data_IF_662767845602
#
_entry.id   IF_662767845602
#
_cell.length_a   1.000
_cell.length_b   1.000
_cell.length_c   1.000
_cell.angle_alpha   90.00
_cell.angle_beta   90.00
_cell.angle_gamma   90.00
#
_symmetry.space_group_name_H-M   'P 1'
#
loop_
_entity.id
_entity.type
_entity.pdbx_description
1 polymer ?
#
# COMPACT_ATOMS: atom_id res chain seq x y z
N UNK A 1 -23.32 -0.04 1.76
CA UNK A 1 -21.90 -0.14 2.19
C UNK A 1 -21.91 -0.39 4.31
N UNK A 2 -21.45 -1.67 4.48
CA UNK A 2 -21.44 -1.74 5.54
C UNK A 2 -20.81 -0.49 6.92
N UNK A 3 -21.56 -0.47 7.78
CA UNK A 3 -21.28 0.60 8.90
C UNK A 3 -20.25 0.46 9.39
N UNK A 4 -18.63 0.25 9.26
CA UNK A 4 -18.08 -0.04 9.87
C UNK A 4 -17.36 0.39 11.20
N UNK A 5 -18.19 1.20 11.90
CA UNK A 5 -17.36 2.24 13.32
C UNK A 5 -17.80 1.02 14.41
N UNK A 6 -18.93 0.30 14.59
CA UNK A 6 -19.23 -0.77 15.33
C UNK A 6 -18.09 -1.47 15.44
N UNK A 7 -17.45 -2.25 14.66
CA UNK A 7 -16.09 -2.67 14.01
C UNK A 7 -14.90 -2.36 14.97
N UNK A 8 -14.93 -1.04 14.50
CA UNK A 8 -13.57 -0.26 15.24
C UNK A 8 -13.89 0.29 16.76
N UNK A 9 -15.36 0.50 17.19
CA UNK A 9 -15.29 0.49 18.80
C UNK A 9 -14.75 -0.25 19.47
N UNK A 10 -15.20 -1.34 18.90
CA UNK A 10 -14.67 -2.84 19.85
C UNK A 10 -13.53 -3.17 19.21
N UNK A 11 -12.54 -3.12 18.61
CA UNK A 11 -10.96 -2.73 18.58
C UNK A 11 -10.64 -2.05 19.19
N UNK A 12 -11.32 -0.49 19.49
CA UNK A 12 -10.64 0.38 20.47
C UNK A 12 -10.99 0.19 22.02
N UNK A 13 -12.02 -0.39 22.05
CA UNK A 13 -12.33 -1.25 23.91
C UNK A 13 -11.30 -1.69 24.30
N UNK A 14 -11.23 -3.11 23.15
CA UNK A 14 -9.99 -3.98 23.30
C UNK A 14 -8.72 -3.69 23.62
N UNK A 15 -8.01 -2.83 22.45
CA UNK A 15 -6.85 -1.59 23.09
C UNK A 15 -6.66 -1.06 24.50
N UNK A 16 -8.03 -0.73 24.67
CA UNK A 16 -8.19 -0.29 25.86
C UNK A 16 -7.68 -1.18 27.31
N UNK A 17 -8.54 -1.71 27.05
CA UNK A 17 -8.37 -3.31 27.94
C UNK A 17 -6.85 -3.59 28.39
N UNK A 18 -6.60 -4.40 27.01
CA UNK A 18 -4.87 -4.22 27.01
C UNK A 18 -3.96 -3.47 27.60
N UNK A 19 -4.11 -2.35 27.16
CA UNK A 19 -3.64 -1.34 27.67
C UNK A 19 -3.87 -0.88 28.87
N UNK A 20 -4.74 -0.92 30.38
CA UNK A 20 -5.15 -0.78 31.28
C UNK A 20 -4.81 -1.99 31.98
N UNK A 21 -4.08 -2.91 31.27
CA UNK A 21 -3.53 -4.67 32.16
C UNK A 21 -2.22 -4.45 32.34
N UNK A 22 -1.47 -4.02 30.86
CA UNK A 22 -0.09 -3.58 31.03
C UNK A 22 0.04 -2.66 31.90
N UNK A 23 -0.50 -1.48 32.23
CA UNK A 23 0.29 -0.16 33.08
C UNK A 23 -0.12 -0.62 34.55
N UNK A 24 -1.24 -1.89 34.94
CA UNK A 24 -1.09 -2.29 36.20
C UNK A 24 -0.15 -3.35 36.59
N UNK A 25 0.37 -4.10 35.45
CA UNK A 25 1.79 -4.86 35.14
C UNK A 25 2.35 -4.04 35.78
N UNK A 26 2.97 -3.16 34.69
CA UNK A 26 4.16 -2.16 35.08
C UNK A 26 4.15 -1.69 36.39
N UNK A 27 2.83 -1.19 36.91
CA UNK A 27 2.81 -0.69 38.36
C UNK A 27 3.44 -1.60 39.27
N UNK A 28 3.07 -2.76 39.23
CA UNK A 28 3.47 -4.11 40.13
C UNK A 28 4.94 -4.28 40.20
N UNK A 29 5.49 -4.13 38.50
CA UNK A 29 6.79 -4.35 38.46
C UNK A 29 7.60 -3.46 39.16
N UNK A 30 7.18 -2.19 38.84
CA UNK A 30 7.98 -1.24 39.76
C UNK A 30 7.69 -1.33 41.21
N UNK A 31 7.20 -1.36 42.02
CA UNK A 31 7.13 -1.75 43.34
C UNK A 31 8.50 -2.63 43.59
N UNK A 32 9.03 -3.15 42.68
CA UNK A 32 10.08 -3.76 43.13
C UNK A 32 10.33 -4.93 44.40
N UNK A 33 9.12 -5.39 45.22
CA UNK A 33 8.77 -6.43 45.96
C UNK A 33 8.20 -7.62 45.09
N UNK A 34 8.51 -8.77 45.96
CA UNK A 34 8.47 -9.99 45.89
C UNK A 34 6.72 -10.36 45.44
N UNK A 35 6.11 -9.70 47.20
CA UNK A 35 4.63 -10.06 46.40
C UNK A 35 3.96 -9.36 44.98
N UNK A 36 4.32 -7.93 44.65
CA UNK A 36 3.89 -7.47 43.69
C UNK A 36 4.25 -8.34 42.52
N UNK A 37 5.77 -8.90 42.13
CA UNK A 37 6.03 -9.85 41.34
C UNK A 37 4.77 -11.19 41.03
N UNK A 38 4.48 -11.75 42.37
CA UNK A 38 3.92 -12.86 42.79
C UNK A 38 2.09 -12.27 41.80
N UNK A 39 2.06 -11.37 42.54
CA UNK A 39 0.69 -10.71 41.83
C UNK A 39 0.92 -10.22 39.97
N UNK A 40 1.75 -9.66 39.82
CA UNK A 40 1.75 -9.62 37.75
C UNK A 40 2.09 -11.02 37.35
N UNK A 41 2.65 -12.18 37.63
CA UNK A 41 3.11 -13.17 37.48
C UNK A 41 1.28 -13.70 37.31
N UNK A 42 0.59 -13.59 38.27
CA UNK A 42 -0.69 -14.04 38.39
C UNK A 42 -1.65 -13.46 37.21
N UNK A 43 -1.39 -11.81 36.95
CA UNK A 43 -2.11 -10.70 36.02
C UNK A 43 -1.99 -11.61 34.74
N UNK A 44 -0.98 -12.48 34.58
CA UNK A 44 -0.53 -12.61 33.16
C UNK A 44 -1.39 -13.31 32.06
N UNK A 45 -2.46 -14.26 32.34
CA UNK A 45 -3.53 -14.81 32.11
C UNK A 45 -4.53 -14.06 31.51
N UNK A 46 -4.36 -13.14 32.25
CA UNK A 46 -5.64 -11.73 32.02
C UNK A 46 -5.12 -11.03 31.08
N UNK A 47 -3.69 -10.49 30.87
CA UNK A 47 -3.36 -10.03 29.66
C UNK A 47 -2.94 -10.59 28.46
N UNK A 48 -2.78 -11.98 28.61
CA UNK A 48 -3.16 -13.10 27.47
C UNK A 48 -4.25 -12.84 27.01
N UNK A 49 -5.47 -13.29 27.32
CA UNK A 49 -6.42 -13.23 27.05
C UNK A 49 -7.44 -11.71 26.74
N UNK A 50 -7.05 -10.18 27.09
CA UNK A 50 -7.56 -9.39 26.40
C UNK A 50 -6.68 -9.29 24.71
N UNK A 51 -5.63 -9.56 25.31
CA UNK A 51 -4.61 -9.26 23.65
C UNK A 51 -5.36 -10.33 22.51
N UNK A 52 -5.85 -11.16 23.32
CA UNK A 52 -6.07 -12.66 22.35
C UNK A 52 -7.78 -11.70 21.80
N UNK A 53 -8.48 -11.06 22.63
CA UNK A 53 -9.79 -10.42 22.19
C UNK A 53 -9.70 -9.66 21.34
N UNK A 54 -8.54 -8.42 21.83
CA UNK A 54 -7.98 -7.49 20.80
C UNK A 54 -7.83 -7.93 19.54
N UNK A 55 -7.08 -9.01 18.94
CA UNK A 55 -6.53 -9.73 18.20
C UNK A 55 -7.90 -10.12 17.14
N UNK A 56 -8.65 -10.54 17.61
CA UNK A 56 -9.99 -11.32 17.34
C UNK A 56 -10.91 -10.13 16.96
N UNK A 57 -11.03 -9.03 17.50
CA UNK A 57 -12.02 -7.55 17.29
C UNK A 57 -11.21 -7.42 16.02
N UNK A 58 -9.63 -7.33 15.93
CA UNK A 58 -8.89 -6.28 14.80
C UNK A 58 -9.13 -7.34 13.53
N UNK A 59 -9.02 -8.29 13.72
CA UNK A 59 -9.42 -9.48 12.67
C UNK A 59 -10.66 -8.99 11.86
N UNK A 60 -11.96 -8.97 12.80
CA UNK A 60 -13.29 -9.52 12.48
C UNK A 60 -13.11 -8.06 11.65
N UNK A 61 -12.83 -6.91 12.35
CA UNK A 61 -12.83 -5.50 11.92
C UNK A 61 -12.52 -5.14 10.71
N UNK A 62 -11.17 -6.18 10.08
CA UNK A 62 -10.07 -6.07 8.71
C UNK A 62 -11.09 -6.89 7.39
N UNK A 63 -11.88 -8.24 8.47
CA UNK A 63 -12.17 -8.96 7.57
C UNK A 63 -13.79 -7.66 7.08
N UNK A 64 -14.07 -7.36 7.68
CA UNK A 64 -15.49 -6.58 7.38
C UNK A 64 -14.88 -5.42 6.74
N UNK A 65 -13.32 -4.54 6.52
CA UNK A 65 -13.34 -3.66 6.09
C UNK A 65 -13.20 -3.81 4.20
N UNK A 66 -12.18 -5.59 4.37
CA UNK A 66 -11.92 -6.05 2.97
C UNK A 66 -13.59 -6.21 2.29
N UNK A 67 -14.28 -7.03 2.78
CA UNK A 67 -15.68 -7.32 2.39
C UNK A 67 -17.01 -6.16 2.01
N UNK A 68 -16.10 -4.68 2.81
CA UNK A 68 -17.02 -3.45 2.16
C UNK A 68 -16.47 -2.97 1.00
N UNK A 69 -15.05 -3.20 0.55
CA UNK A 69 -14.48 -3.35 -1.00
C UNK A 69 -14.98 -2.73 -2.00
N UNK A 70 -16.25 -2.56 -2.90
CA UNK A 70 -16.82 -3.32 -3.65
C UNK A 70 -15.82 -3.75 -5.03
N UNK A 71 -14.62 -3.62 -5.09
CA UNK A 71 -14.03 -3.67 -5.92
C UNK A 71 -12.33 -3.53 -6.10
N UNK A 72 -11.54 -4.85 -6.16
CA UNK A 72 -10.15 -4.05 -5.54
C UNK A 72 -9.52 -3.74 -7.21
N UNK A 73 -10.10 -2.34 -7.56
CA UNK A 73 -10.22 -1.49 -8.35
C UNK A 73 -8.72 -1.76 -9.10
N UNK A 74 -7.85 -1.15 -8.02
CA UNK A 74 -6.24 -1.13 -8.35
C UNK A 74 -5.83 -2.50 -8.70
N UNK A 75 -6.34 -3.68 -8.64
CA UNK A 75 -6.14 -4.98 -9.77
C UNK A 75 -7.09 -5.01 -10.93
N UNK A 76 -6.81 -3.73 -11.19
CA UNK A 76 -7.63 -3.87 -12.65
C UNK A 76 -6.92 -2.38 -13.13
N UNK A 77 -5.78 -2.08 -12.76
CA UNK A 77 -5.38 -1.44 -13.41
C UNK A 77 -3.92 -1.79 -13.31
N UNK A 78 -3.73 -2.83 -14.37
CA UNK A 78 -2.21 -3.12 -15.01
C UNK A 78 -2.16 -1.62 -16.03
N UNK A 79 -0.85 -1.16 -15.56
CA UNK A 79 -0.42 -0.01 -16.22
C UNK A 79 -0.28 -0.77 -17.78
N UNK A 80 -0.96 -0.64 -18.68
CA UNK A 80 -0.33 -0.75 -20.01
C UNK A 80 0.68 0.01 -20.44
N UNK A 81 2.29 0.24 -19.55
CA UNK A 81 3.13 0.23 -20.29
C UNK A 81 3.07 -0.96 -21.63
N UNK A 82 2.84 -0.38 -23.22
CA UNK A 82 2.73 -0.64 -24.28
C UNK A 82 4.38 -1.34 -24.12
N UNK A 83 4.53 -2.62 -23.82
CA UNK A 83 5.65 -3.28 -24.61
C UNK A 83 5.40 -3.90 -25.78
N UNK A 84 5.00 -2.75 -26.48
CA UNK A 84 5.37 -2.61 -27.86
C UNK A 84 6.71 -3.29 -27.98
N UNK A 85 6.69 -4.01 -28.38
CA UNK A 85 8.24 -4.99 -28.98
C UNK A 85 8.37 -4.39 -30.84
N UNK A 86 8.80 -2.87 -30.17
CA UNK A 86 9.34 -2.56 -31.93
C UNK A 86 10.45 -2.79 -31.80
N UNK A 87 11.52 -3.69 -32.64
CA UNK A 87 12.19 -3.76 -33.00
C UNK A 87 13.43 -3.26 -33.08
N UNK A 88 14.60 -2.90 -32.42
CA UNK A 88 15.65 -2.23 -32.89
C UNK A 88 16.18 -1.52 -33.93
N UNK A 89 15.90 -0.31 -34.55
CA UNK A 89 16.02 -0.07 -35.56
C UNK A 89 16.57 1.65 -35.56
N UNK A 90 17.73 1.75 -35.26
CA UNK A 90 18.23 2.78 -35.95
C UNK A 90 18.36 4.52 -34.72
N UNK A 91 19.28 4.49 -33.72
CA UNK A 91 18.75 6.21 -33.57
C UNK A 91 18.67 7.64 -34.51
N UNK A 92 17.38 7.62 -34.89
CA UNK A 92 16.76 8.48 -35.94
C UNK A 92 17.31 9.99 -35.32
N UNK A 93 18.19 10.68 -35.95
CA UNK A 93 18.70 11.99 -35.12
C UNK A 93 17.06 12.64 -34.83
N UNK A 94 16.65 13.14 -34.41
CA UNK A 94 15.41 13.84 -34.45
C UNK A 94 15.63 15.65 -35.17
N UNK A 95 16.69 15.64 -35.34
CA UNK A 95 17.08 16.89 -36.10
C UNK A 95 17.87 16.32 -37.36
N UNK A 96 17.20 17.17 -39.02
CA UNK A 96 18.10 16.69 -40.00
C UNK A 96 18.11 18.25 -40.89
N UNK A 97 18.55 18.28 -41.90
CA UNK A 97 18.56 19.56 -42.41
C UNK A 97 17.82 19.58 -43.34
N UNK A 98 17.76 20.74 -44.14
CA UNK A 98 16.61 20.82 -45.23
C UNK A 98 17.15 20.10 -46.49
N UNK A 99 18.71 20.37 -46.81
CA UNK A 99 19.16 19.28 -48.27
C UNK A 99 18.94 17.67 -47.84
N UNK A 100 18.86 17.54 -46.20
CA UNK A 100 18.68 15.69 -46.46
C UNK A 100 17.40 15.84 -46.42
N UNK A 101 15.99 16.49 -45.93
CA UNK A 101 15.01 16.29 -46.01
C UNK A 101 14.14 16.10 -47.32
N UNK A 102 14.30 17.10 -47.87
CA UNK A 102 14.59 16.87 -49.39
C UNK A 102 14.62 15.77 -50.54
N UNK A 103 16.17 14.94 -49.49
CA UNK A 103 16.52 13.65 -50.45
C UNK A 103 15.39 12.24 -50.57
N UNK A 104 14.62 12.79 -49.48
CA UNK A 104 13.99 11.14 -48.48
C UNK A 104 12.73 11.62 -49.43
N UNK A 105 12.24 9.69 -49.35
CA UNK A 105 11.37 9.28 -50.22
C UNK A 105 10.02 10.00 -49.80
N UNK A 106 9.09 10.43 -50.24
CA UNK A 106 7.37 10.96 -49.98
C UNK A 106 6.95 10.21 -48.35
N UNK A 107 7.44 8.57 -48.24
CA UNK A 107 7.14 7.58 -47.30
C UNK A 107 7.81 7.84 -45.82
N UNK A 108 9.47 8.36 -46.34
CA UNK A 108 10.02 8.17 -45.10
C UNK A 108 10.12 9.90 -44.70
N UNK A 109 9.45 10.79 -45.77
CA UNK A 109 9.49 12.45 -44.97
C UNK A 109 7.86 12.04 -44.13
N UNK A 110 7.07 10.98 -44.71
CA UNK A 110 6.00 11.47 -43.83
C UNK A 110 6.06 10.27 -42.55
N UNK A 111 6.92 9.67 -42.00
CA UNK A 111 7.20 8.66 -41.00
C UNK A 111 8.16 9.78 -40.39
N UNK A 112 8.93 11.47 -40.98
CA UNK A 112 10.21 11.81 -40.04
C UNK A 112 8.87 12.96 -39.21
N UNK A 113 8.06 13.42 -40.26
CA UNK A 113 7.17 14.31 -39.61
C UNK A 113 6.16 13.67 -38.57
N UNK A 114 5.87 12.76 -38.95
CA UNK A 114 4.40 11.30 -37.58
C UNK A 114 5.63 10.96 -35.90
N UNK A 115 6.64 11.20 -36.51
CA UNK A 115 7.65 10.93 -35.49
C UNK A 115 7.54 12.57 -34.56
N UNK A 116 8.38 13.38 -35.27
CA UNK A 116 7.83 14.54 -34.67
C UNK A 116 9.62 15.39 -35.09
N UNK A 117 10.39 14.65 -36.22
CA UNK A 117 11.19 15.27 -36.36
C UNK A 117 11.46 16.73 -36.96
N UNK A 118 12.32 17.34 -36.55
CA UNK A 118 12.20 18.74 -36.49
C UNK A 118 13.75 19.33 -37.92
N UNK A 119 12.91 20.12 -38.68
CA UNK A 119 14.32 20.29 -39.72
C UNK A 119 14.59 21.55 -39.56
N UNK A 120 16.06 21.63 -40.09
CA UNK A 120 16.94 22.90 -39.80
C UNK A 120 17.65 23.44 -40.85
N UNK A 121 17.38 24.28 -41.18
CA UNK A 121 17.84 25.14 -42.59
C UNK A 121 19.47 24.52 -42.79
#
# INVERSE_FOLDING_TARGET
MIDLKPYYDAVMTTEAEVQRIASELDTLFRQETDEAKAQALAMQPQLIDAQVKHAEAVSLYESMQRSNRPNDVAKNFVPVSTTQSEQAEGSQTSMIKRSEYDKLSLVDRAKFIKSGGTVED
#
